data_IF_645059979411
#
_entry.id   IF_645059979411
#
_cell.length_a   1.000
_cell.length_b   1.000
_cell.length_c   1.000
_cell.angle_alpha   90.00
_cell.angle_beta   90.00
_cell.angle_gamma   90.00
#
_symmetry.space_group_name_H-M   'P 1'
#
loop_
_entity.id
_entity.type
_entity.pdbx_description
1 polymer ?
#
# COMPACT_ATOMS: atom_id res chain seq x y z
N UNK A 1 11.58 9.27 7.51
CA UNK A 1 11.44 7.77 8.23
C UNK A 1 12.13 6.70 6.94
N UNK A 2 13.54 7.25 7.15
CA UNK A 2 14.93 6.25 6.23
C UNK A 2 15.05 5.14 7.14
N UNK A 3 14.69 3.82 6.98
CA UNK A 3 15.62 2.77 7.42
C UNK A 3 14.13 2.24 8.14
N UNK A 4 13.02 2.13 8.16
CA UNK A 4 11.90 1.81 8.39
C UNK A 4 11.76 0.68 7.67
N UNK A 5 10.53 -0.39 7.44
CA UNK A 5 10.73 -1.70 7.15
C UNK A 5 8.54 -1.68 7.86
N UNK A 6 7.47 -1.81 6.87
CA UNK A 6 6.34 -1.98 7.46
C UNK A 6 5.99 -3.07 6.22
N UNK A 7 5.91 -4.47 6.92
CA UNK A 7 5.33 -5.58 6.47
C UNK A 7 3.88 -5.91 6.78
N UNK A 8 2.77 -6.06 5.81
CA UNK A 8 1.56 -6.38 6.13
C UNK A 8 1.21 -7.57 5.67
N UNK A 9 0.76 -8.51 6.33
CA UNK A 9 -0.13 -9.84 5.24
C UNK A 9 -1.56 -9.36 5.80
N UNK A 10 -2.23 -9.35 4.64
CA UNK A 10 -4.13 -8.92 4.78
C UNK A 10 -3.94 -8.05 3.78
N UNK A 11 -5.29 -6.99 4.39
CA UNK A 11 -5.70 -6.14 3.74
C UNK A 11 -4.87 -4.46 4.67
N UNK A 12 -5.38 -3.19 3.92
CA UNK A 12 -5.57 -2.24 4.39
C UNK A 12 -6.60 -1.68 3.88
N UNK A 13 -7.04 -0.66 4.55
CA UNK A 13 -8.24 0.57 4.72
C UNK A 13 -7.29 2.10 4.01
N UNK A 14 -8.36 3.04 3.66
CA UNK A 14 -7.61 4.00 2.98
C UNK A 14 -6.41 4.70 3.69
N UNK A 15 -6.05 5.54 2.81
CA UNK A 15 -4.78 6.42 3.25
C UNK A 15 -3.55 5.32 3.55
N UNK A 16 -3.38 4.27 3.35
CA UNK A 16 -2.06 3.35 3.09
C UNK A 16 -1.07 4.26 2.69
N UNK A 17 -0.05 4.37 3.25
CA UNK A 17 1.33 5.14 2.82
C UNK A 17 0.89 6.68 2.86
N UNK A 18 -0.11 7.18 3.15
CA UNK A 18 -0.27 8.85 3.72
C UNK A 18 1.11 9.63 4.04
N UNK A 19 1.47 10.44 3.30
CA UNK A 19 2.82 11.10 3.57
C UNK A 19 4.02 10.11 3.67
N UNK A 20 3.97 9.24 2.72
CA UNK A 20 5.11 8.12 2.74
C UNK A 20 6.98 9.20 2.91
N UNK A 21 7.55 8.78 3.29
CA UNK A 21 8.49 9.75 3.39
C UNK A 21 9.92 9.21 3.58
N UNK A 22 10.33 7.91 3.37
CA UNK A 22 11.17 7.21 3.24
C UNK A 22 11.58 5.95 3.98
N UNK A 23 10.22 5.37 4.46
CA UNK A 23 10.09 3.89 4.83
C UNK A 23 9.71 3.29 3.21
N UNK A 24 10.37 1.95 4.01
CA UNK A 24 9.40 0.92 3.18
C UNK A 24 8.33 -0.19 3.63
N UNK A 25 7.16 0.45 2.54
CA UNK A 25 6.20 -0.46 2.69
C UNK A 25 5.62 -2.02 1.99
N UNK A 26 5.20 -2.69 2.90
CA UNK A 26 5.08 -3.97 1.50
C UNK A 26 3.17 -4.83 1.91
N UNK A 27 2.23 -4.93 1.75
CA UNK A 27 1.66 -5.37 1.95
C UNK A 27 0.72 -6.62 0.71
N UNK A 28 0.63 -7.34 1.18
CA UNK A 28 0.19 -8.91 0.39
C UNK A 28 -0.69 -9.45 1.15
N UNK A 29 -1.48 -10.30 0.79
CA UNK A 29 -2.95 -11.13 1.09
C UNK A 29 -2.33 -12.14 1.62
N UNK A 30 -3.22 -12.83 2.71
CA UNK A 30 -3.03 -14.08 3.34
C UNK A 30 -2.61 -15.13 2.72
N UNK A 31 -1.38 -16.05 3.35
CA UNK A 31 -0.91 -17.48 3.00
C UNK A 31 -2.18 -18.23 2.42
N UNK A 32 -3.41 -18.02 3.45
CA UNK A 32 -4.44 -18.62 3.06
C UNK A 32 -5.54 -18.04 2.17
N UNK A 33 -5.37 -17.05 1.73
CA UNK A 33 -6.49 -16.33 0.79
C UNK A 33 -6.21 -17.62 -0.82
N UNK A 34 -7.44 -17.89 -0.69
CA UNK A 34 -8.11 -18.41 -1.79
C UNK A 34 -8.57 -17.52 -3.40
N UNK A 35 -8.60 -16.45 -3.13
CA UNK A 35 -8.40 -15.31 -4.25
C UNK A 35 -7.38 -15.14 -5.36
N UNK A 36 -7.70 -14.59 -6.09
CA UNK A 36 -6.68 -13.86 -7.05
C UNK A 36 -6.09 -12.93 -6.77
N UNK A 37 -5.14 -12.79 -6.02
CA UNK A 37 -4.87 -11.34 -5.86
C UNK A 37 -4.66 -10.05 -6.31
N UNK A 38 -4.40 -10.27 -8.01
CA UNK A 38 -3.64 -9.05 -8.67
C UNK A 38 -5.68 -8.77 -9.11
N UNK A 39 -6.98 -9.43 -8.98
CA UNK A 39 -8.50 -9.16 -9.33
C UNK A 39 -8.76 -8.35 -7.74
N UNK A 40 -8.15 -8.56 -6.67
CA UNK A 40 -8.57 -8.23 -5.73
C UNK A 40 -8.26 -7.02 -4.95
N UNK A 41 -9.15 -5.96 -4.61
CA UNK A 41 -8.79 -4.89 -3.80
C UNK A 41 -7.92 -5.27 -2.84
N UNK A 42 -6.89 -4.79 -2.39
CA UNK A 42 -5.80 -5.01 -0.82
C UNK A 42 -5.74 -3.41 -0.41
N UNK A 43 -5.70 -2.46 -0.91
CA UNK A 43 -5.22 -1.22 -0.10
C UNK A 43 -6.62 -0.36 -0.91
N UNK A 44 -7.19 0.43 0.33
CA UNK A 44 -7.84 1.30 0.27
C UNK A 44 -8.41 2.67 -0.83
N UNK A 45 -8.78 3.53 -0.80
CA UNK A 45 -8.75 4.73 -1.60
C UNK A 45 -7.52 6.02 -0.98
N UNK A 46 -7.14 7.00 -1.77
CA UNK A 46 -6.37 7.89 -1.42
C UNK A 46 -5.06 7.53 -1.12
N UNK A 47 -4.74 5.95 -1.52
CA UNK A 47 -3.03 5.75 -0.87
C UNK A 47 -2.32 6.41 -1.41
N UNK A 48 -0.99 6.49 -0.56
CA UNK A 48 0.63 7.36 -0.88
C UNK A 48 0.16 9.00 -1.18
N UNK A 49 -1.01 9.56 -0.73
CA UNK A 49 -1.24 11.05 -0.49
C UNK A 49 -0.31 11.81 -0.19
N UNK A 50 0.26 12.92 -0.86
CA UNK A 50 1.31 13.58 -0.87
C UNK A 50 2.91 12.83 -0.10
N UNK A 51 3.22 11.71 -0.57
CA UNK A 51 4.50 10.85 -0.62
C UNK A 51 5.10 11.61 -1.18
N UNK A 52 6.43 11.62 -0.77
CA UNK A 52 7.83 12.61 -1.24
C UNK A 52 9.16 11.49 -1.04
N UNK A 53 8.81 10.12 -0.47
CA UNK A 53 10.03 9.29 -0.76
C UNK A 53 9.94 8.35 0.06
N UNK A 54 10.49 6.73 -0.56
CA UNK A 54 9.96 5.76 -0.05
C UNK A 54 10.04 4.87 -1.19
N UNK A 55 9.34 3.24 -0.86
CA UNK A 55 9.26 2.05 -1.20
C UNK A 55 7.73 1.59 -1.03
N UNK A 56 7.19 1.26 -2.01
CA UNK A 56 5.86 0.24 -1.70
C UNK A 56 5.95 -0.30 -2.57
N UNK A 57 5.36 -1.54 -1.85
CA UNK A 57 5.26 -2.89 -2.64
C UNK A 57 3.70 -3.37 -2.50
N UNK A 58 2.82 -3.93 -3.62
CA UNK A 58 1.09 -4.07 -3.35
C UNK A 58 0.83 -5.14 -4.13
N UNK A 59 0.49 -6.16 -3.37
CA UNK A 59 0.34 -7.94 -4.14
C UNK A 59 -1.15 -7.54 -4.10
N UNK A 60 -1.57 -7.14 -4.44
CA UNK A 60 -3.35 -6.79 -4.94
C UNK A 60 -3.24 -5.58 -6.17
N UNK A 61 -5.08 -4.96 -6.29
CA UNK A 61 -5.64 -3.55 -6.47
C UNK A 61 -5.30 -2.50 -5.08
N UNK A 62 -5.43 -1.46 -5.88
CA UNK A 62 -5.67 -0.03 -4.93
C UNK A 62 -7.26 0.33 -5.01
N UNK A 63 -7.72 0.96 -4.16
CA UNK A 63 -9.06 1.73 -4.78
C UNK A 63 -8.82 2.88 -5.57
N UNK A 64 -9.24 4.19 -5.48
CA UNK A 64 -9.98 5.24 -6.05
C UNK A 64 -8.39 6.57 -5.81
N UNK A 65 -7.95 6.91 -6.33
CA UNK A 65 -7.19 8.50 -6.35
C UNK A 65 -6.24 7.42 -5.75
N UNK A 66 -5.55 6.39 -6.25
CA UNK A 66 -4.18 5.70 -5.72
C UNK A 66 -2.84 7.19 -6.28
N UNK A 67 -1.84 6.85 -5.37
CA UNK A 67 -0.61 8.12 -5.58
C UNK A 67 -1.13 9.63 -5.91
N UNK A 68 -2.54 9.86 -5.40
CA UNK A 68 -2.45 11.26 -5.54
C UNK A 68 -1.70 12.48 -4.99
N UNK A 69 -1.39 13.39 -5.51
CA UNK A 69 -0.38 14.41 -4.74
C UNK A 69 1.25 13.60 -4.68
N UNK A 70 1.63 12.10 -5.47
CA UNK A 70 2.89 11.95 -4.98
C UNK A 70 3.78 12.39 -5.82
N UNK A 71 5.11 13.18 -5.09
CA UNK A 71 6.19 13.92 -5.21
C UNK A 71 7.12 13.62 -5.27
#
# INVERSE_FOLDING_TARGET
TNGITLELEGDANDYFGKGLSGAKLIVYPSKNASYIPENNIIIGNVAFYGATSGEAYIRGKAGERFAVRNS
#
